data_IF_494354320990
#
_entry.id   IF_494354320990
#
_cell.length_a   1.000
_cell.length_b   1.000
_cell.length_c   1.000
_cell.angle_alpha   90.00
_cell.angle_beta   90.00
_cell.angle_gamma   90.00
#
_symmetry.space_group_name_H-M   'P 1'
#
loop_
_entity.id
_entity.type
_entity.pdbx_description
1 polymer ?
#
# COMPACT_ATOMS: atom_id res chain seq x y z
N UNK A 1 9.72 -7.62 22.95
CA UNK A 1 11.00 -8.89 22.36
C UNK A 1 10.62 -9.70 21.00
N UNK A 2 11.72 -8.81 20.24
CA UNK A 2 11.98 -9.15 18.75
C UNK A 2 12.40 -10.25 18.83
N UNK A 3 11.77 -11.47 18.46
CA UNK A 3 12.45 -12.84 18.02
C UNK A 3 13.86 -12.42 17.69
N UNK A 4 15.23 -13.26 18.21
CA UNK A 4 16.34 -12.83 17.80
C UNK A 4 17.01 -13.57 16.65
N UNK A 5 16.06 -14.76 16.34
CA UNK A 5 16.31 -14.83 14.91
C UNK A 5 16.13 -14.39 14.17
N UNK A 6 14.74 -13.28 13.94
CA UNK A 6 14.03 -12.80 12.53
C UNK A 6 14.99 -11.60 12.54
N UNK A 7 15.75 -10.81 13.13
CA UNK A 7 16.44 -9.57 13.19
C UNK A 7 17.33 -9.90 11.88
N UNK A 8 17.07 -8.86 11.19
CA UNK A 8 17.54 -8.40 9.87
C UNK A 8 18.12 -9.57 9.08
N UNK A 9 17.43 -10.33 9.27
CA UNK A 9 16.98 -11.74 8.58
C UNK A 9 16.15 -11.88 7.67
N UNK A 10 16.03 -11.97 6.45
CA UNK A 10 14.97 -11.41 5.21
C UNK A 10 14.64 -13.21 5.13
N UNK A 11 15.55 -14.12 4.92
CA UNK A 11 14.90 -15.69 4.66
C UNK A 11 14.43 -16.02 5.97
N UNK A 12 14.61 -15.41 7.10
CA UNK A 12 13.96 -16.23 8.54
C UNK A 12 12.38 -15.53 8.79
N UNK A 13 12.47 -14.72 8.20
CA UNK A 13 11.56 -13.58 8.05
C UNK A 13 10.60 -14.73 7.31
N UNK A 14 10.65 -14.84 5.55
CA UNK A 14 10.06 -15.40 4.76
C UNK A 14 9.55 -16.66 5.43
N UNK A 15 10.58 -17.73 5.68
CA UNK A 15 10.37 -18.68 6.52
C UNK A 15 9.33 -18.60 7.54
N UNK A 16 9.07 -17.57 8.63
CA UNK A 16 7.90 -17.38 9.34
C UNK A 16 6.41 -17.03 8.86
N UNK A 17 6.77 -16.32 7.86
CA UNK A 17 5.33 -15.39 7.07
C UNK A 17 5.17 -17.21 6.42
N UNK A 18 5.59 -18.00 6.23
CA UNK A 18 5.32 -19.39 5.44
C UNK A 18 4.91 -19.76 6.44
N UNK A 19 5.49 -20.43 7.56
CA UNK A 19 4.92 -21.26 8.51
C UNK A 19 3.70 -20.62 8.93
N UNK A 20 3.38 -18.98 8.88
CA UNK A 20 1.62 -18.73 8.94
C UNK A 20 0.72 -19.00 8.49
N UNK A 21 1.60 -18.40 7.23
CA UNK A 21 0.85 -18.47 5.83
C UNK A 21 -0.36 -20.33 5.53
N UNK A 22 0.57 -21.15 5.87
CA UNK A 22 0.88 -22.13 5.94
C UNK A 22 -0.74 -22.90 7.32
N UNK A 23 -0.49 -22.30 8.38
CA UNK A 23 -1.46 -22.30 9.82
C UNK A 23 -2.08 -22.00 9.19
N UNK A 24 -2.61 -20.56 8.71
CA UNK A 24 -3.56 -19.95 8.03
C UNK A 24 -4.40 -20.56 7.67
N UNK A 25 -4.16 -21.14 6.22
CA UNK A 25 -4.61 -22.28 5.27
C UNK A 25 -4.61 -23.50 6.25
N UNK A 26 -4.62 -24.56 7.35
CA UNK A 26 -4.63 -25.24 7.86
C UNK A 26 -6.15 -25.43 9.17
N UNK A 27 -6.02 -24.24 9.56
CA UNK A 27 -7.00 -22.97 10.54
C UNK A 27 -8.07 -22.91 9.37
N UNK A 28 -8.24 -22.30 8.70
CA UNK A 28 -9.32 -21.87 7.12
C UNK A 28 -9.79 -23.03 6.92
N UNK A 29 -9.36 -24.14 6.88
CA UNK A 29 -9.97 -25.30 6.05
C UNK A 29 -10.70 -26.41 6.97
N UNK A 30 -10.23 -25.97 8.14
CA UNK A 30 -10.92 -27.49 9.35
C UNK A 30 -11.88 -26.36 10.53
N UNK A 31 -11.83 -25.14 10.47
CA UNK A 31 -12.62 -24.22 11.35
C UNK A 31 -13.43 -23.43 10.44
N UNK A 32 -14.87 -23.05 10.49
CA UNK A 32 -16.04 -22.35 10.34
C UNK A 32 -15.49 -21.21 10.22
N UNK A 33 -16.07 -20.21 9.41
CA UNK A 33 -15.75 -18.92 9.50
C UNK A 33 -16.48 -17.88 10.63
N UNK A 34 -15.96 -16.54 11.16
CA UNK A 34 -16.52 -16.35 11.54
C UNK A 34 -15.44 -15.89 13.61
N UNK A 35 -15.66 -15.57 14.25
CA UNK A 35 -15.27 -15.29 15.54
C UNK A 35 -14.11 -16.56 16.31
N UNK A 36 -14.52 -17.46 16.39
CA UNK A 36 -13.43 -18.72 16.51
C UNK A 36 -12.41 -18.68 15.45
N UNK A 37 -12.62 -18.76 14.23
CA UNK A 37 -11.48 -18.55 13.34
C UNK A 37 -10.39 -17.36 13.69
N UNK A 38 -11.47 -16.47 13.66
CA UNK A 38 -10.68 -15.42 13.73
C UNK A 38 -9.98 -14.95 15.44
N UNK A 39 -10.13 -15.75 16.20
CA UNK A 39 -9.22 -15.90 17.55
C UNK A 39 -8.07 -17.23 16.96
N UNK A 40 -8.48 -17.46 16.52
CA UNK A 40 -7.10 -18.95 16.33
C UNK A 40 -6.12 -18.13 15.05
N UNK A 41 -6.34 -17.29 14.42
CA UNK A 41 -5.45 -16.40 13.61
C UNK A 41 -4.75 -15.60 14.14
N UNK A 42 -5.26 -15.29 15.24
CA UNK A 42 -4.87 -13.91 15.84
C UNK A 42 -3.23 -14.02 16.29
N UNK A 43 -2.76 -15.08 16.55
CA UNK A 43 -0.91 -15.02 16.30
C UNK A 43 -0.16 -14.62 15.30
N UNK A 44 -1.36 -15.08 14.36
CA UNK A 44 -0.75 -14.51 12.96
C UNK A 44 -0.37 -13.38 12.78
N UNK A 45 -2.02 -12.37 12.86
CA UNK A 45 -2.03 -10.96 13.02
C UNK A 45 -0.96 -10.30 13.77
N UNK A 46 -0.64 -11.12 15.17
CA UNK A 46 0.23 -10.34 16.08
C UNK A 46 1.77 -10.52 15.18
N UNK A 47 2.15 -11.59 14.79
CA UNK A 47 3.27 -11.86 14.08
C UNK A 47 3.82 -11.28 12.81
N UNK A 48 2.39 -11.01 12.21
CA UNK A 48 2.90 -10.02 11.25
C UNK A 48 2.97 -8.24 11.58
N UNK A 49 2.23 -8.04 12.97
CA UNK A 49 2.36 -6.47 13.78
C UNK A 49 3.89 -6.50 14.09
N UNK A 50 4.58 -7.74 14.33
CA UNK A 50 5.99 -7.83 14.75
C UNK A 50 7.16 -7.64 13.61
N UNK A 51 6.48 -7.97 12.58
CA UNK A 51 7.81 -8.47 11.53
C UNK A 51 8.41 -7.25 11.65
N UNK A 52 7.73 -6.43 10.78
CA UNK A 52 8.31 -4.78 10.64
C UNK A 52 9.78 -4.18 11.31
N UNK A 53 9.53 -4.61 12.75
CA UNK A 53 10.13 -3.83 13.73
C UNK A 53 11.62 -4.83 14.13
N UNK A 54 11.49 -6.28 13.04
CA UNK A 54 12.53 -7.20 13.30
C UNK A 54 13.74 -6.77 12.29
N UNK A 55 13.60 -5.37 11.80
CA UNK A 55 14.29 -4.79 10.41
C UNK A 55 14.95 -3.06 11.07
N UNK A 56 16.25 -2.86 11.01
CA UNK A 56 16.63 -1.87 11.27
C UNK A 56 16.51 -0.85 9.82
N UNK A 57 16.22 -1.54 8.63
CA UNK A 57 16.70 0.12 7.61
C UNK A 57 14.79 0.50 7.57
N UNK A 58 14.88 1.48 7.79
CA UNK A 58 13.72 2.45 7.29
C UNK A 58 12.86 1.43 6.16
N UNK A 59 13.66 1.77 4.83
CA UNK A 59 12.96 0.71 3.61
C UNK A 59 12.25 -1.06 3.93
N UNK A 60 13.37 -1.81 4.33
CA UNK A 60 13.04 -3.18 5.03
C UNK A 60 11.59 -2.74 5.89
N UNK A 61 11.02 -1.74 6.82
CA UNK A 61 10.09 -1.81 7.98
C UNK A 61 8.63 -1.55 6.90
N UNK A 62 9.13 0.08 6.40
CA UNK A 62 8.30 0.30 5.59
C UNK A 62 7.65 -0.83 4.70
N UNK A 63 8.49 -1.51 4.23
CA UNK A 63 8.14 -2.55 3.04
C UNK A 63 7.33 -3.59 3.59
N UNK A 64 7.83 -4.22 5.08
CA UNK A 64 7.59 -4.99 5.78
C UNK A 64 5.81 -5.06 6.08
N UNK A 65 5.83 -3.88 6.73
CA UNK A 65 4.52 -2.78 7.10
C UNK A 65 3.24 -3.47 6.26
N UNK A 66 3.92 -2.71 5.01
CA UNK A 66 2.64 -2.53 3.69
C UNK A 66 2.31 -4.16 3.43
N UNK A 67 3.48 -4.77 3.23
CA UNK A 67 2.83 -5.93 2.63
C UNK A 67 2.18 -7.38 3.74
N UNK A 68 2.86 -7.10 5.04
CA UNK A 68 2.16 -7.88 6.25
C UNK A 68 1.34 -7.33 6.81
N UNK A 69 1.32 -6.57 7.98
CA UNK A 69 0.75 -5.69 8.72
C UNK A 69 -0.12 -5.28 8.32
N UNK A 70 -0.08 -4.00 7.21
CA UNK A 70 -1.35 -3.97 6.43
C UNK A 70 -2.10 -4.88 5.70
N UNK A 71 -1.42 -5.14 4.14
CA UNK A 71 -2.30 -6.04 3.47
C UNK A 71 -2.49 -7.26 3.84
N UNK A 72 -1.31 -8.22 4.37
CA UNK A 72 -1.36 -9.62 4.98
C UNK A 72 -2.29 -9.41 5.97
N UNK A 73 -2.16 -8.98 7.26
CA UNK A 73 -3.17 -8.69 8.59
C UNK A 73 -4.41 -8.83 7.70
N UNK A 74 -4.70 -7.88 6.84
CA UNK A 74 -6.27 -7.06 6.15
C UNK A 74 -7.22 -8.55 5.81
N UNK A 75 -5.96 -9.31 4.57
CA UNK A 75 -6.01 -10.69 4.13
C UNK A 75 -6.49 -11.49 4.81
N UNK A 76 -5.79 -11.84 5.66
CA UNK A 76 -6.39 -12.99 6.72
C UNK A 76 -7.21 -12.74 7.49
N UNK A 77 -7.40 -11.77 8.14
CA UNK A 77 -8.59 -11.50 8.79
C UNK A 77 -9.84 -11.57 7.69
N UNK A 78 -10.15 -10.91 6.20
CA UNK A 78 -10.85 -11.22 5.44
C UNK A 78 -11.17 -12.31 5.48
N UNK A 79 -10.34 -13.39 5.24
CA UNK A 79 -10.60 -15.14 5.33
C UNK A 79 -10.52 -15.75 6.30
N UNK A 80 -10.60 -15.39 7.51
CA UNK A 80 -11.61 -15.33 8.64
C UNK A 80 -12.57 -14.96 8.78
N UNK A 81 -13.25 -14.06 7.81
CA UNK A 81 -14.65 -13.73 8.04
C UNK A 81 -15.10 -14.72 6.65
N UNK A 82 -14.59 -15.18 6.01
CA UNK A 82 -14.62 -15.74 4.24
C UNK A 82 -15.27 -14.78 3.29
N UNK A 83 -14.46 -13.95 3.64
CA UNK A 83 -14.00 -12.42 2.70
C UNK A 83 -12.84 -12.27 1.64
N UNK A 84 -13.01 -11.76 0.48
CA UNK A 84 -11.14 -11.14 0.19
C UNK A 84 -10.84 -12.21 -0.76
N UNK A 85 -9.50 -11.80 -1.16
CA UNK A 85 -9.02 -12.69 -2.15
C UNK A 85 -8.72 -13.98 -1.81
N UNK A 86 -8.25 -14.26 -0.75
CA UNK A 86 -8.15 -15.50 -0.32
C UNK A 86 -8.80 -16.52 -0.23
N UNK A 87 -8.50 -18.00 -0.68
CA UNK A 87 -9.14 -19.23 -0.21
C UNK A 87 -8.41 -20.42 -0.15
N UNK A 88 -8.45 -21.08 0.81
CA UNK A 88 -8.30 -22.46 1.24
C UNK A 88 -7.64 -23.40 0.05
N UNK A 89 -8.82 -23.35 -0.83
CA UNK A 89 -8.31 -24.20 -1.43
C UNK A 89 -7.37 -24.27 -3.02
N UNK A 90 -6.39 -22.94 -2.88
CA UNK A 90 -5.65 -22.21 -3.30
C UNK A 90 -4.50 -23.77 -3.43
N UNK A 91 -3.34 -23.94 -4.05
CA UNK A 91 -2.26 -24.49 -3.81
C UNK A 91 -1.34 -24.05 -3.09
N UNK A 92 -0.71 -24.63 -2.07
CA UNK A 92 -0.11 -24.31 -1.10
C UNK A 92 1.02 -23.02 -1.73
N UNK A 93 1.59 -22.65 -2.57
CA UNK A 93 2.33 -21.87 -3.49
C UNK A 93 1.78 -20.92 -3.61
N UNK A 94 1.01 -20.72 -4.32
CA UNK A 94 0.01 -19.70 -4.67
C UNK A 94 -0.97 -18.91 -3.13
N UNK A 95 -1.24 -19.71 -2.03
CA UNK A 95 -2.00 -19.39 -0.92
C UNK A 95 -0.75 -18.60 0.10
N UNK A 96 0.49 -19.01 -0.35
CA UNK A 96 1.64 -18.39 0.48
C UNK A 96 2.17 -17.08 -0.11
N UNK A 97 1.83 -16.75 -1.48
CA UNK A 97 2.19 -15.98 -2.03
C UNK A 97 1.10 -14.62 -1.94
N UNK A 98 0.24 -15.00 -2.26
CA UNK A 98 -1.00 -14.10 -1.95
C UNK A 98 -0.86 -13.86 -1.13
N UNK A 99 -0.74 -14.57 0.86
CA UNK A 99 -0.98 -14.21 1.85
C UNK A 99 0.18 -13.05 2.20
N UNK A 100 1.47 -13.25 1.38
CA UNK A 100 2.55 -12.28 1.96
C UNK A 100 3.58 -11.23 0.70
N UNK A 101 2.53 -11.03 -0.69
CA UNK A 101 2.67 -10.27 -1.41
C UNK A 101 1.64 -9.06 -1.39
N UNK A 102 1.78 -8.02 -1.90
CA UNK A 102 0.68 -6.86 -2.12
C UNK A 102 -0.26 -7.21 -3.66
N UNK A 103 -0.11 -8.56 -3.87
CA UNK A 103 -0.40 -9.08 -5.11
C UNK A 103 -2.21 -9.82 -5.20
N UNK A 104 -2.65 -9.28 -5.79
CA UNK A 104 -4.27 -10.04 -6.49
C UNK A 104 -4.52 -10.83 -7.40
N UNK A 105 -4.41 -12.07 -7.30
CA UNK A 105 -4.24 -13.33 -8.44
C UNK A 105 -5.70 -12.98 -9.44
N UNK A 106 -5.30 -13.30 -10.79
CA UNK A 106 -6.67 -13.39 -11.66
C UNK A 106 -6.59 -15.14 -11.50
N UNK A 107 -7.99 -15.24 -10.92
CA UNK A 107 -8.19 -16.90 -11.22
C UNK A 107 -8.91 -17.35 -12.20
N UNK A 108 -9.04 -18.64 -12.60
CA UNK A 108 -9.99 -19.17 -14.09
C UNK A 108 -11.66 -18.53 -13.63
N UNK A 109 -11.93 -18.33 -12.24
CA UNK A 109 -13.05 -18.03 -12.32
C UNK A 109 -13.24 -15.81 -13.08
N UNK A 110 -12.38 -15.36 -13.06
CA UNK A 110 -12.22 -13.63 -13.30
C UNK A 110 -12.70 -13.93 -14.93
N UNK A 111 -13.10 -14.99 -15.50
CA UNK A 111 -13.47 -14.82 -16.72
C UNK A 111 -12.18 -14.67 -17.94
N UNK A 112 -12.70 -15.71 -18.85
CA UNK A 112 -11.70 -16.16 -20.05
C UNK A 112 -11.31 -14.70 -20.71
N UNK A 113 -10.01 -14.06 -20.52
CA UNK A 113 -9.38 -13.41 -21.55
C UNK A 113 -8.39 -13.67 -22.61
N UNK A 114 -9.02 -13.47 -23.37
CA UNK A 114 -9.08 -14.02 -25.01
C UNK A 114 -6.45 -13.35 -25.04
N UNK A 115 -5.52 -14.09 -25.40
CA UNK A 115 -4.92 -13.83 -25.50
C UNK A 115 -4.72 -12.69 -26.36
N UNK A 116 -4.20 -11.45 -25.72
CA UNK A 116 -3.93 -10.08 -26.53
C UNK A 116 -2.85 -10.22 -27.41
N UNK A 117 -2.88 -10.02 -28.80
CA UNK A 117 -1.77 -9.82 -29.76
C UNK A 117 -0.61 -8.85 -29.09
N UNK A 118 -1.23 -7.73 -28.52
CA UNK A 118 -0.58 -6.76 -27.80
C UNK A 118 0.26 -7.07 -26.56
N UNK A 119 0.35 -8.33 -25.98
CA UNK A 119 1.31 -8.78 -24.96
C UNK A 119 2.82 -8.31 -25.14
N UNK A 120 3.51 -8.35 -25.69
CA UNK A 120 5.04 -8.33 -26.01
C UNK A 120 5.29 -6.73 -26.17
N UNK A 121 4.00 -6.52 -26.81
CA UNK A 121 4.83 -4.72 -26.97
C UNK A 121 4.36 -3.70 -25.54
N UNK A 122 3.51 -4.28 -24.72
CA UNK A 122 2.69 -4.22 -23.36
C UNK A 122 3.72 -4.60 -22.55
N UNK A 123 4.58 -5.84 -22.66
CA UNK A 123 5.66 -6.35 -21.72
C UNK A 123 6.71 -5.41 -21.69
N UNK A 124 6.79 -4.61 -23.02
CA UNK A 124 8.12 -4.10 -23.45
C UNK A 124 8.63 -2.99 -22.96
N UNK A 125 7.05 -1.95 -23.24
CA UNK A 125 6.55 -0.98 -22.38
C UNK A 125 6.59 -1.07 -20.69
N UNK A 126 6.22 -1.77 -20.30
CA UNK A 126 6.09 -2.10 -18.74
C UNK A 126 7.44 -2.13 -18.29
N UNK A 127 8.55 -2.73 -19.17
CA UNK A 127 9.90 -2.78 -18.66
C UNK A 127 10.80 -1.48 -18.57
N UNK A 128 10.37 -0.67 -19.41
CA UNK A 128 10.65 0.55 -20.04
C UNK A 128 10.64 1.38 -19.29
N UNK A 129 9.08 1.21 -18.78
CA UNK A 129 9.12 2.20 -17.79
C UNK A 129 9.26 1.86 -16.43
N UNK A 130 9.41 0.59 -16.00
CA UNK A 130 10.06 0.15 -14.72
C UNK A 130 11.72 0.56 -14.73
N UNK A 131 12.57 0.52 -15.54
CA UNK A 131 13.63 0.55 -16.05
C UNK A 131 13.90 2.36 -15.76
N UNK A 132 13.21 3.07 -16.45
CA UNK A 132 13.14 4.53 -16.19
C UNK A 132 12.76 5.04 -14.75
N UNK A 133 12.08 4.58 -14.20
CA UNK A 133 11.44 4.55 -12.60
C UNK A 133 12.92 4.13 -11.67
N UNK A 134 13.39 3.25 -11.90
CA UNK A 134 14.47 2.93 -11.08
C UNK A 134 15.64 3.48 -11.37
N UNK A 135 16.23 3.77 -12.45
CA UNK A 135 17.50 5.23 -12.75
C UNK A 135 16.77 6.50 -12.40
N UNK A 136 15.67 6.32 -12.13
CA UNK A 136 15.11 8.16 -11.97
C UNK A 136 15.52 7.84 -10.38
N UNK A 137 14.93 6.78 -9.56
CA UNK A 137 14.83 6.93 -8.03
C UNK A 137 16.54 6.75 -7.77
N UNK A 138 17.65 6.28 -8.49
CA UNK A 138 18.79 5.67 -8.46
C UNK A 138 19.27 7.04 -8.35
N UNK A 139 19.59 8.08 -9.66
CA UNK A 139 20.19 9.51 -9.48
C UNK A 139 19.44 10.71 -8.69
N UNK A 140 17.71 10.16 -8.25
CA UNK A 140 17.99 11.41 -7.46
C UNK A 140 18.60 11.02 -6.10
N UNK A 141 19.17 9.53 -5.59
CA UNK A 141 19.82 9.34 -4.15
C UNK A 141 20.89 9.94 -4.49
N UNK A 142 21.85 9.43 -6.16
CA UNK A 142 23.47 10.02 -6.25
C UNK A 142 22.90 11.61 -6.03
N UNK A 143 22.04 12.20 -6.43
CA UNK A 143 22.37 13.86 -6.17
C UNK A 143 22.12 14.53 -4.91
N UNK A 144 21.62 13.07 -4.18
CA UNK A 144 20.79 14.29 -2.92
C UNK A 144 21.31 15.18 -1.87
N UNK A 145 22.64 14.91 -1.49
CA UNK A 145 23.30 16.31 -0.92
C UNK A 145 23.20 17.72 -1.80
N UNK A 146 22.49 17.67 -3.34
CA UNK A 146 22.04 18.82 -3.66
C UNK A 146 20.54 19.77 -2.88
N UNK A 147 20.13 18.37 -3.26
CA UNK A 147 18.39 18.92 -3.01
C UNK A 147 18.70 19.49 -1.77
N UNK A 148 18.97 19.72 -0.61
CA UNK A 148 19.29 20.56 0.28
C UNK A 148 19.41 22.09 0.26
N UNK A 149 20.36 22.29 -1.08
CA UNK A 149 19.90 23.69 -1.66
C UNK A 149 18.83 23.85 -2.25
N UNK A 150 17.85 23.13 -3.07
CA UNK A 150 16.72 23.59 -3.89
C UNK A 150 16.03 24.15 -2.99
N UNK A 151 14.57 25.29 -3.27
CA UNK A 151 13.60 25.49 -2.84
C UNK A 151 12.65 24.55 -2.15
N UNK A 152 12.43 24.72 -1.13
CA UNK A 152 11.25 23.83 -0.30
C UNK A 152 11.06 23.40 -1.11
N UNK A 153 9.39 23.92 -2.06
CA UNK A 153 8.72 23.10 -2.77
C UNK A 153 9.04 22.39 -4.05
N UNK A 154 10.19 22.65 -4.57
CA UNK A 154 11.13 21.70 -5.38
C UNK A 154 11.71 20.44 -4.86
N UNK A 155 11.80 20.66 -3.70
CA UNK A 155 12.83 19.05 -2.55
C UNK A 155 11.29 18.84 -2.53
N UNK A 156 10.20 18.98 -2.03
CA UNK A 156 8.68 18.65 -1.34
C UNK A 156 8.37 17.64 -3.31
N UNK A 157 8.27 18.30 -4.37
CA UNK A 157 7.69 17.58 -5.03
C UNK A 157 9.09 16.43 -5.25
N UNK A 158 10.27 16.43 -5.64
CA UNK A 158 11.22 15.57 -6.03
C UNK A 158 10.77 14.70 -4.90
N UNK A 159 10.70 14.73 -3.07
CA UNK A 159 10.43 13.74 -2.70
C UNK A 159 8.81 12.39 -3.20
N UNK A 160 8.05 13.60 -3.47
CA UNK A 160 6.70 13.17 -3.78
C UNK A 160 7.39 11.66 -5.53
N UNK A 161 7.93 12.56 -6.25
CA UNK A 161 8.46 11.69 -6.90
C UNK A 161 9.01 10.28 -6.89
N UNK A 162 10.09 10.44 -6.29
CA UNK A 162 11.24 9.63 -5.29
C UNK A 162 10.26 8.36 -4.44
N UNK A 163 9.12 8.70 -3.75
CA UNK A 163 8.34 7.71 -3.19
C UNK A 163 7.00 7.23 -3.84
N UNK A 164 6.76 7.74 -5.57
CA UNK A 164 5.48 7.29 -5.96
C UNK A 164 6.71 6.48 -6.83
N UNK A 165 7.60 6.76 -7.42
CA UNK A 165 8.07 5.48 -8.26
C UNK A 165 8.50 4.36 -7.67
N UNK A 166 9.40 4.70 -5.92
CA UNK A 166 9.48 3.33 -5.20
C UNK A 166 8.55 2.40 -5.22
N UNK A 167 7.05 3.43 -4.78
CA UNK A 167 5.99 2.54 -4.58
C UNK A 167 5.92 1.78 -5.78
N UNK A 168 5.61 2.53 -6.92
CA UNK A 168 5.61 1.41 -7.56
C UNK A 168 6.52 0.30 -8.26
N UNK A 169 7.76 0.58 -8.51
CA UNK A 169 8.93 -0.56 -8.34
C UNK A 169 8.34 -1.25 -7.27
N UNK A 170 8.18 -1.44 -5.75
CA UNK A 170 7.94 -2.37 -5.10
C UNK A 170 7.13 -3.01 -5.55
N UNK A 171 6.07 -2.90 -5.90
CA UNK A 171 4.48 -3.67 -6.24
C UNK A 171 5.22 -4.10 -7.55
N UNK A 172 5.86 -3.43 -8.90
CA UNK A 172 6.02 -4.22 -9.82
C UNK A 172 7.14 -5.17 -9.42
N UNK A 173 7.93 -5.23 -9.03
CA UNK A 173 8.89 -6.28 -8.13
C UNK A 173 8.64 -7.53 -7.55
N UNK A 174 7.43 -7.33 -7.32
CA UNK A 174 5.88 -8.58 -6.12
C UNK A 174 5.65 -8.82 -6.88
N UNK A 175 4.87 -8.28 -7.78
CA UNK A 175 3.86 -8.82 -9.14
C UNK A 175 4.49 -9.81 -9.85
N UNK A 176 5.92 -9.03 -10.87
CA UNK A 176 6.59 -10.09 -11.45
C UNK A 176 7.48 -11.32 -11.02
N UNK A 177 7.58 -11.10 -9.67
CA UNK A 177 8.11 -12.30 -8.76
C UNK A 177 7.31 -13.73 -8.67
N UNK A 178 6.05 -13.31 -8.08
CA UNK A 178 4.73 -13.78 -8.46
C UNK A 178 4.24 -14.45 -10.09
N UNK A 179 4.13 -13.58 -10.71
CA UNK A 179 3.84 -13.98 -12.48
C UNK A 179 5.02 -14.99 -12.60
N UNK A 180 6.38 -15.07 -12.02
CA UNK A 180 7.43 -15.94 -12.73
C UNK A 180 7.43 -16.94 -11.52
N UNK A 181 6.53 -16.71 -10.13
CA UNK A 181 6.71 -18.16 -9.59
C UNK A 181 5.40 -19.07 -9.85
N UNK A 182 4.65 -18.69 -10.37
CA UNK A 182 3.05 -19.76 -10.52
C UNK A 182 2.77 -19.73 -12.07
N UNK A 183 3.29 -18.62 -13.00
CA UNK A 183 3.04 -18.81 -14.61
C UNK A 183 1.43 -18.14 -14.53
N UNK A 184 0.94 -17.16 -13.39
CA UNK A 184 -0.17 -16.56 -13.48
C UNK A 184 -0.37 -15.10 -13.74
N UNK A 185 -1.12 -14.48 -13.90
CA UNK A 185 -1.55 -13.08 -14.12
C UNK A 185 -2.05 -12.68 -12.88
N UNK A 186 -1.11 -11.22 -12.85
CA UNK A 186 -1.42 -10.54 -11.46
C UNK A 186 -2.46 -9.45 -12.30
N UNK A 187 -3.22 -8.91 -11.34
CA UNK A 187 -3.44 -7.61 -11.62
C UNK A 187 -3.14 -6.19 -11.25
N UNK A 188 -3.40 -5.54 -11.84
CA UNK A 188 -2.43 -4.31 -11.74
C UNK A 188 -2.80 -3.48 -10.63
N UNK A 189 -1.62 -2.83 -10.23
CA UNK A 189 -1.23 -2.62 -8.92
C UNK A 189 -1.38 -0.84 -9.09
N UNK A 190 -1.32 -0.53 -10.30
CA UNK A 190 -1.02 1.19 -10.21
C UNK A 190 -2.23 1.30 -12.12
N UNK A 191 -2.96 1.99 -12.67
CA UNK A 191 -3.27 2.50 -13.69
C UNK A 191 -3.14 3.80 -13.95
N UNK A 192 -1.81 4.09 -14.45
CA UNK A 192 -1.46 5.62 -14.92
C UNK A 192 -2.62 6.40 -13.75
N UNK A 193 -2.01 6.69 -12.73
CA UNK A 193 -2.40 7.47 -11.80
C UNK A 193 -2.90 9.33 -12.06
N UNK A 194 -1.38 9.42 -12.80
CA UNK A 194 -0.97 10.88 -13.49
C UNK A 194 -2.45 11.18 -14.33
N UNK A 195 -3.17 10.74 -14.75
CA UNK A 195 -4.44 10.60 -15.61
C UNK A 195 -5.51 11.08 -15.18
N UNK A 196 -5.65 10.99 -13.68
CA UNK A 196 -7.09 11.35 -12.93
C UNK A 196 -7.75 12.41 -12.84
N UNK A 197 -8.75 12.52 -12.70
CA UNK A 197 -9.81 13.87 -12.86
C UNK A 197 -10.15 14.08 -11.99
N UNK A 198 -10.88 13.28 -11.20
CA UNK A 198 -10.87 13.28 -9.58
C UNK A 198 -10.91 12.36 -8.46
N UNK A 199 -11.29 12.93 -6.94
CA UNK A 199 -10.71 11.88 -6.18
C UNK A 199 -11.30 10.75 -6.23
N UNK A 200 -12.04 10.51 -6.65
CA UNK A 200 -13.06 9.32 -7.00
C UNK A 200 -12.33 8.11 -7.77
N UNK A 201 -11.97 8.94 -9.25
CA UNK A 201 -10.83 8.20 -9.99
C UNK A 201 -9.49 7.76 -9.87
N UNK A 202 -8.93 8.42 -8.67
CA UNK A 202 -7.49 8.71 -8.13
C UNK A 202 -7.89 7.65 -7.17
N UNK A 203 -8.31 7.54 -6.14
CA UNK A 203 -8.36 6.47 -5.18
C UNK A 203 -9.16 5.05 -5.18
N UNK A 204 -10.11 5.49 -6.09
CA UNK A 204 -10.88 4.26 -6.44
C UNK A 204 -10.56 3.34 -7.50
N UNK A 205 -9.88 4.01 -8.67
CA UNK A 205 -9.47 3.09 -9.63
C UNK A 205 -7.69 2.78 -10.58
N UNK A 206 -7.31 3.55 -10.21
CA UNK A 206 -5.85 3.94 -10.08
C UNK A 206 -4.56 3.75 -9.07
N UNK A 207 -5.20 4.40 -7.95
CA UNK A 207 -3.94 4.32 -6.94
C UNK A 207 -4.18 3.05 -6.45
N UNK A 208 -3.01 2.38 -5.91
CA UNK A 208 -2.55 1.15 -5.46
C UNK A 208 -4.23 0.26 -4.90
N UNK A 209 -4.73 0.09 -6.13
CA UNK A 209 -5.66 -1.12 -5.78
C UNK A 209 -6.05 -2.37 -4.79
N UNK A 210 -4.99 -3.35 -4.81
CA UNK A 210 -4.72 -3.81 -3.79
C UNK A 210 -4.70 -3.24 -2.43
N UNK A 211 -4.32 -2.30 -2.12
CA UNK A 211 -5.11 -1.46 -0.83
C UNK A 211 -6.78 -1.10 -0.58
N UNK A 212 -6.61 -0.59 -2.11
CA UNK A 212 -8.11 -0.09 -1.92
C UNK A 212 -9.72 -0.95 -2.24
N UNK A 213 -9.28 -2.67 -2.76
CA UNK A 213 -9.92 -3.96 -2.76
C UNK A 213 -10.14 -4.20 -1.54
N UNK A 214 -9.07 -4.21 -0.68
CA UNK A 214 -8.77 -4.56 0.89
C UNK A 214 -9.34 -4.38 1.75
N UNK A 215 -9.38 -2.69 2.06
CA UNK A 215 -10.12 -1.97 2.87
C UNK A 215 -11.52 -1.48 1.99
N UNK A 216 -11.73 -1.62 0.62
CA UNK A 216 -13.40 -2.23 0.31
C UNK A 216 -14.10 -3.22 1.07
N UNK A 217 -13.53 -4.53 0.71
CA UNK A 217 -14.06 -5.57 1.53
C UNK A 217 -14.09 -5.75 3.08
N UNK A 218 -13.05 -4.94 3.79
CA UNK A 218 -12.84 -5.07 5.41
C UNK A 218 -13.73 -4.10 5.63
N UNK A 219 -13.61 -2.66 5.71
CA UNK A 219 -14.30 -1.44 6.03
C UNK A 219 -15.43 -0.83 5.29
N UNK A 220 -15.47 -0.45 4.37
CA UNK A 220 -16.26 0.27 3.46
C UNK A 220 -17.63 -0.80 2.99
N UNK A 221 -17.62 -1.66 2.48
CA UNK A 221 -18.63 -2.81 2.47
C UNK A 221 -19.96 -2.88 3.80
N UNK A 222 -19.10 -3.46 4.77
CA UNK A 222 -19.87 -3.78 6.03
C UNK A 222 -20.73 -2.54 6.43
N UNK A 223 -19.72 -1.34 6.73
CA UNK A 223 -20.30 -0.03 6.82
C UNK A 223 -21.17 0.40 6.61
N UNK A 224 -21.20 0.39 4.78
CA UNK A 224 -22.01 1.05 3.92
C UNK A 224 -23.54 0.10 3.70
N UNK A 225 -22.93 -0.90 4.38
CA UNK A 225 -24.71 -1.68 4.47
C UNK A 225 -25.46 -1.53 6.34
N UNK A 226 -24.74 -0.83 7.18
CA UNK A 226 -24.89 -0.75 8.10
C UNK A 226 -25.36 1.05 8.37
N UNK A 227 -24.58 1.96 7.53
CA UNK A 227 -24.64 3.20 7.99
C UNK A 227 -24.58 4.37 7.10
N UNK A 228 -24.67 3.68 5.68
CA UNK A 228 -25.09 4.36 4.34
C UNK A 228 -23.95 4.57 3.94
N UNK A 229 -23.68 5.09 2.49
CA UNK A 229 -22.42 5.28 1.49
C UNK A 229 -21.49 6.38 2.06
N UNK A 230 -21.79 6.95 2.54
CA UNK A 230 -20.75 8.59 3.19
C UNK A 230 -20.06 7.60 4.20
N UNK A 231 -20.84 7.62 5.16
CA UNK A 231 -19.84 6.96 6.36
C UNK A 231 -18.96 5.64 5.95
N UNK A 232 -19.12 5.08 5.53
CA UNK A 232 -18.78 3.39 4.80
C UNK A 232 -17.22 4.07 4.23
N UNK A 233 -17.66 5.37 3.14
CA UNK A 233 -16.43 5.73 2.67
C UNK A 233 -15.24 6.72 3.64
N UNK A 234 -16.22 7.52 4.83
CA UNK A 234 -14.99 8.32 5.44
C UNK A 234 -14.37 7.19 6.52
N UNK A 235 -14.91 6.18 7.00
CA UNK A 235 -14.41 5.47 7.85
C UNK A 235 -13.25 4.08 6.89
N UNK A 236 -13.57 4.37 5.65
CA UNK A 236 -12.57 3.75 4.93
C UNK A 236 -11.10 4.62 4.78
N UNK A 237 -11.32 6.30 4.26
CA UNK A 237 -10.46 7.10 4.48
C UNK A 237 -9.61 7.20 5.65
N UNK A 238 -10.50 7.04 6.95
CA UNK A 238 -9.77 6.98 8.45
C UNK A 238 -8.88 5.74 8.73
N UNK A 239 -9.49 4.82 8.40
CA UNK A 239 -9.36 3.82 8.52
C UNK A 239 -7.45 3.56 7.50
N UNK A 240 -7.43 4.06 6.63
CA UNK A 240 -6.48 4.57 5.29
C UNK A 240 -5.52 5.27 6.02
N UNK A 241 -6.12 6.40 6.65
CA UNK A 241 -5.26 7.18 7.38
C UNK A 241 -4.57 6.70 8.47
N UNK A 242 -4.99 6.16 9.67
CA UNK A 242 -4.42 5.38 10.27
C UNK A 242 -3.49 4.60 9.94
N UNK A 243 -3.79 3.12 9.06
CA UNK A 243 -2.79 2.49 8.95
C UNK A 243 -1.24 3.41 8.02
N UNK A 244 -1.27 4.73 7.16
CA UNK A 244 -0.47 5.55 6.89
C UNK A 244 0.64 5.97 8.38
N UNK A 245 -0.37 6.67 9.04
CA UNK A 245 0.20 6.97 10.43
C UNK A 245 0.69 5.58 11.09
N UNK A 246 0.68 4.92 11.81
CA UNK A 246 0.92 3.37 11.72
C UNK A 246 2.38 3.13 10.54
N UNK A 247 2.63 3.31 9.63
CA UNK A 247 2.89 3.08 8.12
C UNK A 247 4.29 3.56 8.87
N UNK A 248 4.18 5.39 8.99
CA UNK A 248 4.50 6.00 9.22
C UNK A 248 5.75 5.85 10.81
N UNK A 249 4.86 5.84 11.25
CA UNK A 249 5.83 5.33 12.93
C UNK A 249 6.54 4.06 13.17
N UNK A 250 6.23 3.18 12.65
CA UNK A 250 7.00 2.03 12.08
C UNK A 250 8.32 2.10 11.05
N UNK A 251 7.75 2.73 10.24
CA UNK A 251 9.52 3.40 9.44
C UNK A 251 10.16 3.74 9.98
N UNK A 252 9.61 5.34 10.78
CA UNK A 252 10.64 6.43 11.82
C UNK A 252 11.09 5.47 12.95
N UNK A 253 10.16 4.87 13.76
CA UNK A 253 10.19 4.24 15.28
C UNK A 253 9.54 5.79 15.87
N UNK A 254 9.24 6.96 15.35
CA UNK A 254 8.84 8.10 15.83
C UNK A 254 7.13 7.86 16.83
N UNK A 255 6.66 8.67 17.17
CA UNK A 255 5.72 8.78 17.81
C UNK A 255 4.48 9.52 16.63
N UNK A 256 3.23 8.74 16.80
CA UNK A 256 2.24 9.24 15.57
C UNK A 256 2.15 10.73 15.80
N UNK A 257 1.95 11.63 14.92
CA UNK A 257 1.79 12.83 14.60
C UNK A 257 0.04 13.14 14.51
N UNK A 258 -0.68 12.61 13.87
CA UNK A 258 -1.63 12.61 13.44
C UNK A 258 -2.13 13.05 12.21
N UNK A 259 -0.97 13.90 11.60
CA UNK A 259 -0.57 14.21 10.25
C UNK A 259 -1.19 13.71 9.16
N UNK A 260 -1.20 12.35 9.31
CA UNK A 260 -1.62 11.64 7.88
C UNK A 260 -2.46 10.79 8.24
N UNK A 261 -3.18 10.51 9.54
CA UNK A 261 -4.85 10.56 9.63
C UNK A 261 -5.20 11.77 8.89
N UNK A 262 -5.34 12.78 9.28
CA UNK A 262 -5.95 14.07 8.82
C UNK A 262 -6.01 14.18 7.26
N UNK A 263 -4.72 13.96 6.94
CA UNK A 263 -4.92 13.89 5.29
C UNK A 263 -5.75 12.58 4.67
N UNK A 264 -5.52 11.49 4.90
CA UNK A 264 -6.53 10.73 4.74
C UNK A 264 -8.00 11.40 4.52
N UNK A 265 -8.36 11.71 5.86
CA UNK A 265 -9.94 12.18 6.67
C UNK A 265 -10.27 13.46 5.87
N UNK A 266 -9.41 14.48 5.35
CA UNK A 266 -9.52 15.60 4.69
C UNK A 266 -10.01 15.04 2.67
N UNK A 267 -9.23 14.03 2.39
CA UNK A 267 -9.30 13.36 1.03
C UNK A 267 -11.03 12.63 1.23
N UNK A 268 -11.21 12.02 2.09
CA UNK A 268 -12.11 11.34 2.70
C UNK A 268 -13.38 12.28 2.45
N UNK A 269 -13.17 13.39 3.17
CA UNK A 269 -14.42 14.50 3.42
C UNK A 269 -14.52 15.15 1.64
N UNK A 270 -13.18 15.56 1.13
CA UNK A 270 -13.69 16.05 -0.24
C UNK A 270 -14.55 15.00 -0.96
N UNK A 271 -14.44 14.17 -0.79
CA UNK A 271 -14.50 12.70 -1.63
C UNK A 271 -16.00 12.67 -1.27
N UNK A 272 -16.63 12.74 -0.94
CA UNK A 272 -17.79 12.93 -0.31
C UNK A 272 -18.48 14.58 -0.45
N UNK A 273 -17.76 15.01 -0.61
CA UNK A 273 -18.25 16.82 -1.33
C UNK A 273 -18.06 16.43 -2.76
N UNK A 274 -17.30 15.67 -3.09
CA UNK A 274 -17.15 15.45 -4.58
C UNK A 274 -18.78 14.39 -5.30
N UNK A 275 -19.01 13.52 -4.35
CA UNK A 275 -20.41 13.19 -4.67
C UNK A 275 -21.17 14.06 -4.60
N UNK A 276 -21.50 14.99 -3.65
CA UNK A 276 -22.23 15.39 -3.29
C UNK A 276 -22.72 16.56 -5.03
N UNK A 277 -21.64 17.26 -4.97
CA UNK A 277 -21.78 18.13 -6.45
C UNK A 277 -21.96 17.27 -7.50
N UNK A 278 -21.41 16.28 -7.43
CA UNK A 278 -21.66 15.69 -9.21
C UNK A 278 -23.30 15.07 -9.04
N UNK A 279 -24.07 15.09 -7.75
CA UNK A 279 -25.50 14.68 -7.99
C UNK A 279 -26.32 16.61 -8.17
N UNK A 280 -25.59 17.49 -7.63
CA UNK A 280 -26.45 18.59 -8.02
C UNK A 280 -25.90 19.50 -9.37
N UNK A 281 -24.64 19.30 -9.99
CA UNK A 281 -24.05 20.30 -10.92
C UNK A 281 -23.55 19.16 -12.09
N UNK A 282 -23.60 19.47 -13.00
CA UNK A 282 -22.90 18.86 -14.43
C UNK A 282 -21.64 18.36 -13.74
N UNK A 283 -20.97 17.77 -14.90
CA UNK A 283 -19.11 17.83 -14.30
C UNK A 283 -18.39 18.78 -15.14
N UNK A 284 -17.45 19.27 -14.58
CA UNK A 284 -16.58 20.31 -15.21
C UNK A 284 -16.23 19.43 -16.77
N UNK A 285 -15.46 20.15 -17.45
CA UNK A 285 -15.20 20.01 -18.70
C UNK A 285 -13.75 19.29 -18.00
N UNK A 286 -12.94 18.23 -19.05
CA UNK A 286 -12.09 17.60 -18.67
C UNK A 286 -10.81 18.46 -17.63
N UNK A 287 -9.99 19.50 -18.82
CA UNK A 287 -9.22 20.20 -18.02
C UNK A 287 -9.11 21.12 -16.91
N UNK A 288 -10.10 21.69 -17.06
CA UNK A 288 -10.37 22.00 -15.30
C UNK A 288 -10.85 21.12 -14.26
N UNK A 289 -11.23 20.03 -14.70
CA UNK A 289 -11.08 18.53 -13.28
C UNK A 289 -9.87 18.33 -13.25
N UNK A 290 -9.14 18.16 -14.24
CA UNK A 290 -7.88 17.63 -14.29
C UNK A 290 -7.28 19.00 -12.72
N UNK A 291 -7.26 19.96 -14.00
CA UNK A 291 -6.78 21.55 -13.41
C UNK A 291 -7.01 21.61 -11.57
N UNK A 292 -8.57 21.14 -11.23
CA UNK A 292 -9.04 21.15 -9.82
C UNK A 292 -8.06 20.53 -8.54
N UNK A 293 -8.47 18.94 -9.77
CA UNK A 293 -7.53 17.73 -9.16
C UNK A 293 -5.90 18.04 -8.80
N UNK A 294 -5.46 18.40 -9.42
CA UNK A 294 -3.94 18.15 -9.57
C UNK A 294 -3.77 19.71 -8.19
N UNK A 295 -4.42 20.66 -8.43
CA UNK A 295 -4.22 21.75 -7.30
C UNK A 295 -4.50 21.14 -6.12
N UNK A 296 -6.12 20.17 -5.70
CA UNK A 296 -5.94 19.73 -4.51
C UNK A 296 -5.00 18.91 -4.17
N UNK A 297 -4.63 18.36 -5.00
CA UNK A 297 -3.46 17.41 -4.55
C UNK A 297 -2.39 17.60 -4.37
N UNK A 298 -1.98 18.09 -5.04
CA UNK A 298 -0.48 18.92 -4.74
C UNK A 298 -0.96 20.16 -3.14
N UNK A 299 -1.60 20.68 -3.12
CA UNK A 299 -1.71 21.42 -2.10
C UNK A 299 -1.66 20.50 -0.57
N UNK A 300 -2.87 19.93 -0.84
CA UNK A 300 -3.14 18.86 0.46
C UNK A 300 -1.57 17.86 0.69
N UNK A 301 -1.11 17.51 -0.53
CA UNK A 301 0.62 16.79 0.24
C UNK A 301 1.21 18.07 0.67
N UNK A 302 1.50 19.46 0.14
CA UNK A 302 2.11 20.07 0.79
C UNK A 302 1.66 20.31 2.48
N UNK A 303 0.53 20.75 2.67
CA UNK A 303 0.23 20.97 4.14
C UNK A 303 0.97 20.45 5.02
N UNK A 304 0.38 18.81 4.55
CA UNK A 304 1.21 17.55 5.57
C UNK A 304 2.72 17.10 5.68
N UNK A 305 3.03 17.29 3.84
CA UNK A 305 4.23 16.71 3.94
C UNK A 305 5.75 17.74 4.19
N UNK A 306 5.05 19.20 3.93
CA UNK A 306 6.14 20.21 4.06
C UNK A 306 6.32 20.27 5.63
N UNK A 307 5.28 19.99 6.43
CA UNK A 307 5.89 20.36 8.33
C UNK A 307 6.88 19.23 8.47
N UNK A 308 6.78 17.57 8.08
CA UNK A 308 7.07 16.67 8.13
C UNK A 308 8.52 16.62 7.52
N UNK A 309 8.69 17.48 6.64
CA UNK A 309 10.26 17.62 5.98
C UNK A 309 11.32 18.59 7.11
N UNK A 310 10.26 19.54 7.29
CA UNK A 310 11.01 20.57 8.24
C UNK A 310 11.26 19.95 9.45
N UNK A 311 10.54 19.23 10.30
CA UNK A 311 11.04 18.55 11.60
C UNK A 311 12.01 17.38 11.62
N UNK A 312 12.85 17.70 10.08
CA UNK A 312 14.01 16.43 10.06
C UNK A 312 13.76 14.97 10.09
N UNK A 313 12.72 14.60 9.34
CA UNK A 313 12.06 13.56 8.81
C UNK A 313 13.13 12.31 7.96
N UNK A 314 13.35 14.08 7.55
CA UNK A 314 14.91 13.51 5.86
C UNK A 314 15.68 12.66 6.63
N UNK A 315 16.37 12.93 7.54
CA UNK A 315 17.88 12.94 8.11
C UNK A 315 17.51 11.41 8.64
N UNK A 316 16.06 11.13 9.46
CA UNK A 316 15.73 9.37 9.82
C UNK A 316 15.80 8.51 8.96
N UNK A 317 15.34 8.97 8.11
CA UNK A 317 14.33 7.48 6.99
C UNK A 317 16.25 7.05 6.39
N UNK A 318 17.07 7.75 6.62
CA UNK A 318 18.89 8.34 5.78
C UNK A 318 19.46 7.84 7.21
N UNK A 319 19.16 7.79 8.11
CA UNK A 319 20.48 7.66 9.19
C UNK A 319 20.53 6.22 10.19
N UNK A 320 21.40 5.42 9.34
CA UNK A 320 22.16 4.58 10.36
C UNK A 320 23.03 5.73 11.43
N UNK A 321 22.16 6.45 12.22
CA UNK A 321 22.82 6.64 13.08
C UNK A 321 23.51 5.69 14.24
N UNK A 322 25.02 5.56 13.98
CA UNK A 322 25.50 5.17 14.61
C UNK A 322 26.04 5.96 16.37
N UNK A 323 25.30 4.86 17.63
CA UNK A 323 25.59 5.83 18.74
C UNK A 323 26.73 6.62 19.12
N UNK A 324 27.36 6.99 18.48
CA UNK A 324 28.71 7.57 18.81
C UNK A 324 29.33 8.67 17.71
N UNK A 325 28.57 9.83 18.01
CA UNK A 325 29.04 11.15 17.84
C UNK A 325 27.99 12.64 18.56
N UNK A 326 28.12 12.05 20.02
CA UNK A 326 28.30 13.13 20.70
C UNK A 326 29.66 13.01 21.88
N UNK A 327 30.64 13.41 21.36
CA UNK A 327 31.84 13.87 22.12
C UNK A 327 32.21 15.42 21.84
#
# INVERSE_FOLDING_TARGET
MALPLLRNSIPMVSLAVSVAALYTSAVSSHVRPGFPRVAMLLPVGVLFMAVPLAFSSAVLRCSAFLFLTWLGAFKVLLLAMDRGPLNPSLPVLHFLLAVALPVELITASDGSRRPDKDKPLLAAASIISCTFKVVTVAAMAHFYWFFDRLHLYVRLALYGVRFWFSIEVLFACAAAGCSAALDVEVKPQFVQPYLATSLRDFWGRRWNLPVSAVLRAAVYNPLRARAGKEAGLLATFLVSGLMHEALLCYSTLQRPTGKMAAFFLLHGACRVAEDWCARRWPPPPRPLATLLFVAFMTTSFCLVFAPLCCDGWEEMLHSYRSPNSRN
#
